data_IF_711161022385
#
_entry.id   IF_711161022385
#
_cell.length_a   1.000
_cell.length_b   1.000
_cell.length_c   1.000
_cell.angle_alpha   90.00
_cell.angle_beta   90.00
_cell.angle_gamma   90.00
#
_symmetry.space_group_name_H-M   'P 1'
#
loop_
_entity.id
_entity.type
_entity.pdbx_description
1 polymer ?
#
# COMPACT_ATOMS: atom_id res chain seq x y z
N UNK A 1 -7.16 -22.44 -0.73
CA UNK A 1 -5.66 -23.48 -0.05
C UNK A 1 -6.18 -24.09 1.48
N UNK A 2 -4.93 -25.25 1.48
CA UNK A 2 -5.23 -25.39 2.47
C UNK A 2 -3.95 -25.80 3.21
N UNK A 3 -4.03 -25.46 5.17
CA UNK A 3 -2.78 -25.62 5.72
C UNK A 3 -2.56 -26.88 6.16
N UNK A 4 -1.40 -27.62 5.67
CA UNK A 4 -1.54 -29.13 5.89
C UNK A 4 -0.03 -28.92 6.46
N UNK A 5 0.33 -28.56 7.22
CA UNK A 5 1.51 -27.97 7.83
C UNK A 5 2.66 -27.20 6.94
N UNK A 6 3.48 -26.94 7.83
CA UNK A 6 5.44 -26.41 6.57
C UNK A 6 5.15 -27.39 5.92
N UNK A 7 5.65 -26.93 4.46
CA UNK A 7 5.98 -27.53 3.19
C UNK A 7 4.98 -28.03 2.45
N UNK A 8 3.58 -28.48 2.73
CA UNK A 8 2.93 -28.82 2.38
C UNK A 8 1.16 -28.25 2.69
N UNK A 9 1.62 -26.81 2.15
CA UNK A 9 0.28 -25.48 2.45
C UNK A 9 0.36 -25.20 0.52
N UNK A 10 -1.35 -25.09 0.82
CA UNK A 10 -2.00 -24.88 -0.86
C UNK A 10 -2.56 -23.74 -0.97
N UNK A 11 -2.81 -22.95 -2.18
CA UNK A 11 -2.98 -21.69 -2.53
C UNK A 11 -2.72 -20.49 -1.83
N UNK A 12 -3.34 -19.69 -1.14
CA UNK A 12 -2.88 -18.66 -0.50
C UNK A 12 -2.06 -18.91 0.55
N UNK A 13 -2.61 -20.15 1.40
CA UNK A 13 -1.46 -20.52 2.68
C UNK A 13 -0.01 -20.97 2.07
N UNK A 14 0.18 -21.31 0.98
CA UNK A 14 1.67 -21.99 0.87
C UNK A 14 2.32 -20.40 1.00
N UNK A 15 2.32 -19.39 0.52
CA UNK A 15 2.51 -18.07 0.69
C UNK A 15 3.00 -17.43 2.54
N UNK A 16 2.61 -18.55 2.63
CA UNK A 16 2.89 -18.19 4.58
C UNK A 16 4.20 -18.70 4.94
N UNK A 17 5.03 -19.61 3.89
CA UNK A 17 6.05 -19.88 3.78
C UNK A 17 6.99 -19.13 3.30
N UNK A 18 6.62 -17.97 2.65
CA UNK A 18 7.41 -17.02 1.80
C UNK A 18 7.42 -15.88 2.52
N UNK A 19 8.58 -15.21 2.59
CA UNK A 19 8.84 -14.02 3.30
C UNK A 19 9.19 -13.07 2.23
N UNK A 20 9.35 -13.09 0.81
CA UNK A 20 9.45 -12.26 0.11
C UNK A 20 8.52 -11.87 -0.59
N UNK A 21 7.55 -12.61 -0.42
CA UNK A 21 6.15 -11.44 -0.95
C UNK A 21 5.82 -10.24 -0.49
N UNK A 22 5.84 -9.15 -0.95
CA UNK A 22 4.79 -7.72 -0.82
C UNK A 22 3.87 -7.57 -1.13
N UNK A 23 3.27 -8.46 -2.48
CA UNK A 23 1.99 -7.63 -3.01
C UNK A 23 1.57 -9.01 -3.64
N UNK A 24 0.00 -9.37 -3.16
CA UNK A 24 -0.52 -10.09 -3.63
C UNK A 24 -1.45 -9.95 -4.70
N UNK A 25 -2.43 -10.65 -6.22
CA UNK A 25 -3.44 -10.25 -5.99
C UNK A 25 -3.82 -12.19 -6.60
N UNK A 26 -4.92 -12.29 -6.83
CA UNK A 26 -5.36 -13.38 -7.55
C UNK A 26 -6.92 -12.94 -8.27
N UNK A 27 -5.56 -12.76 -9.51
CA UNK A 27 -6.84 -11.94 -11.08
C UNK A 27 -7.92 -12.71 -11.29
N UNK A 28 -8.91 -11.38 -11.34
CA UNK A 28 -10.15 -12.12 -11.60
C UNK A 28 -11.01 -13.08 -11.10
N UNK A 29 -10.52 -13.52 -9.72
CA UNK A 29 -11.29 -13.91 -8.63
C UNK A 29 -11.98 -13.01 -7.79
N UNK A 30 -13.27 -12.85 -7.69
CA UNK A 30 -14.13 -12.07 -7.41
C UNK A 30 -14.82 -12.40 -5.92
N UNK A 31 -14.84 -13.45 -6.21
CA UNK A 31 -16.04 -14.77 -4.90
C UNK A 31 -14.97 -13.57 -3.72
N UNK A 32 -16.69 -13.24 -2.78
CA UNK A 32 -15.95 -12.39 -1.52
C UNK A 32 -15.58 -13.22 -0.29
N UNK A 33 -15.62 -14.25 -0.23
CA UNK A 33 -15.04 -15.35 0.41
C UNK A 33 -13.76 -15.55 0.29
N UNK A 34 -13.04 -15.88 -1.06
CA UNK A 34 -11.58 -16.02 -1.80
C UNK A 34 -10.53 -14.38 -1.26
N UNK A 35 -11.67 -13.16 -1.80
CA UNK A 35 -10.77 -12.20 -1.28
C UNK A 35 -10.91 -11.72 0.19
N UNK A 36 -12.06 -12.02 0.79
CA UNK A 36 -11.44 -11.49 2.77
C UNK A 36 -10.56 -12.46 2.89
N UNK A 37 -10.47 -14.19 2.32
CA UNK A 37 -9.21 -14.75 2.82
C UNK A 37 -7.92 -14.40 2.43
N UNK A 38 -7.73 -13.73 1.54
CA UNK A 38 -6.33 -12.99 0.69
C UNK A 38 -5.95 -11.98 1.94
N UNK A 39 -7.26 -11.01 2.43
CA UNK A 39 -7.61 -9.71 2.89
C UNK A 39 -6.77 -10.15 4.52
N UNK A 40 -7.27 -11.22 5.11
CA UNK A 40 -7.04 -11.52 6.31
C UNK A 40 -5.38 -12.31 6.56
N UNK A 41 -4.98 -12.76 5.44
CA UNK A 41 -3.77 -13.47 5.11
C UNK A 41 -2.61 -12.66 5.02
N UNK A 42 -2.88 -11.24 4.57
CA UNK A 42 -2.17 -10.51 4.45
C UNK A 42 -2.06 -9.63 5.76
N UNK A 43 -3.53 -9.21 6.21
CA UNK A 43 -3.68 -8.83 7.97
C UNK A 43 -2.69 -9.49 8.71
N UNK A 44 -2.54 -11.23 9.40
CA UNK A 44 -2.08 -11.24 9.65
C UNK A 44 -0.42 -11.88 9.72
N UNK A 45 0.34 -11.41 8.30
CA UNK A 45 1.52 -11.76 8.39
C UNK A 45 2.01 -9.98 8.54
N UNK A 46 1.29 -9.03 7.74
CA UNK A 46 1.60 -7.85 8.43
C UNK A 46 2.37 -7.38 7.20
N UNK A 47 3.20 -8.32 6.52
CA UNK A 47 4.41 -8.44 5.63
C UNK A 47 3.98 -7.65 4.01
N UNK A 48 2.72 -8.13 3.42
CA UNK A 48 2.13 -7.92 2.21
C UNK A 48 0.68 -7.23 2.12
N UNK A 49 0.51 -6.60 0.84
CA UNK A 49 -0.38 -5.95 0.61
C UNK A 49 -1.34 -6.54 -0.37
N UNK A 50 -2.50 -6.63 -0.79
CA UNK A 50 -3.63 -6.89 -1.01
C UNK A 50 -4.15 -5.88 -2.19
N UNK A 51 -3.70 -7.03 -3.42
CA UNK A 51 -4.25 -5.95 -4.88
C UNK A 51 -6.01 -6.98 -5.27
N UNK A 52 -7.12 -6.14 -5.60
CA UNK A 52 -8.27 -6.76 -5.38
C UNK A 52 -8.68 -5.92 -6.74
N UNK A 53 -9.98 -6.98 -7.39
CA UNK A 53 -10.37 -6.90 -8.48
C UNK A 53 -12.22 -6.57 -7.81
N UNK A 54 -12.87 -5.73 -8.73
CA UNK A 54 -14.51 -5.56 -8.15
C UNK A 54 -14.73 -6.41 -9.47
N UNK A 55 -15.87 -7.07 -9.50
CA UNK A 55 -17.12 -8.43 -10.51
C UNK A 55 -17.16 -7.26 -11.40
N UNK A 56 -16.57 -7.97 -13.24
CA UNK A 56 -16.75 -7.35 -14.11
C UNK A 56 -18.19 -6.88 -14.44
N UNK A 57 -19.61 -7.09 -13.65
CA UNK A 57 -20.69 -7.01 -14.06
C UNK A 57 -21.79 -5.59 -13.15
N UNK A 58 -20.72 -5.42 -12.19
CA UNK A 58 -20.54 -4.38 -11.49
C UNK A 58 -20.33 -3.11 -11.43
N UNK A 59 -21.10 -2.49 -12.90
CA UNK A 59 -20.57 -1.31 -13.39
C UNK A 59 -21.39 -0.01 -13.18
N UNK A 60 -22.27 0.32 -12.02
CA UNK A 60 -23.07 1.01 -11.27
C UNK A 60 -22.74 1.22 -10.17
N UNK A 61 -22.19 2.78 -10.04
CA UNK A 61 -21.59 3.13 -8.72
C UNK A 61 -22.15 2.32 -7.21
N UNK A 62 -23.94 1.72 -7.38
CA UNK A 62 -24.58 1.50 -6.12
C UNK A 62 -23.83 -0.04 -6.02
N UNK A 63 -23.51 -0.60 -7.34
CA UNK A 63 -22.96 -2.13 -7.62
C UNK A 63 -21.78 -2.29 -7.16
N UNK A 64 -21.09 -1.11 -7.35
CA UNK A 64 -19.50 -1.38 -7.29
C UNK A 64 -18.77 -1.22 -5.49
N UNK A 65 -20.34 -0.18 -5.32
CA UNK A 65 -20.18 0.03 -3.48
C UNK A 65 -20.47 -1.09 -2.84
N UNK A 66 -21.38 -1.93 -3.42
CA UNK A 66 -21.99 -2.98 -2.69
C UNK A 66 -20.82 -3.66 -2.52
N UNK A 67 -19.97 -4.06 -3.06
CA UNK A 67 -18.78 -5.22 -3.04
C UNK A 67 -17.67 -4.44 -2.44
N UNK A 68 -17.27 -3.00 -2.42
CA UNK A 68 -16.52 -1.67 -1.68
C UNK A 68 -16.65 -2.60 0.22
N UNK A 69 -17.76 -2.46 0.05
CA UNK A 69 -18.62 -2.68 1.63
C UNK A 69 -18.04 -4.07 2.46
N UNK A 70 -17.54 -4.63 1.80
CA UNK A 70 -17.42 -6.51 1.89
C UNK A 70 -15.83 -6.08 3.20
N UNK A 71 -15.48 -4.94 2.62
CA UNK A 71 -13.95 -4.98 2.90
C UNK A 71 -13.57 -4.02 4.17
N UNK A 72 -13.02 -3.86 5.29
CA UNK A 72 -12.54 -2.82 6.05
C UNK A 72 -11.22 -2.89 6.39
N UNK A 73 -10.57 -2.51 5.55
CA UNK A 73 -9.04 -3.00 6.25
C UNK A 73 -7.98 -2.23 4.94
N UNK A 74 -6.78 -2.05 6.28
CA UNK A 74 -5.93 -0.83 5.46
C UNK A 74 -4.80 -1.74 4.59
N UNK A 75 -4.64 -3.19 4.70
CA UNK A 75 -4.11 -4.42 3.77
C UNK A 75 -4.63 -4.51 2.92
N UNK A 76 -5.50 -3.87 2.49
CA UNK A 76 -5.76 -4.26 0.84
C UNK A 76 -6.71 -2.83 -0.10
N UNK A 77 -6.68 -3.14 -1.21
CA UNK A 77 -7.22 -1.92 -2.05
C UNK A 77 -8.25 -2.59 -3.66
N UNK A 78 -8.66 -1.92 -3.82
CA UNK A 78 -9.65 -1.72 -4.68
C UNK A 78 -9.84 -1.29 -5.83
N UNK A 79 -9.55 -1.74 -7.11
CA UNK A 79 -9.37 -1.55 -8.31
C UNK A 79 -10.78 -1.76 -9.84
N UNK A 80 -11.21 -0.80 -10.44
CA UNK A 80 -12.30 -0.84 -10.90
C UNK A 80 -11.98 0.43 -12.33
N UNK A 81 -12.69 0.14 -13.45
CA UNK A 81 -12.92 -1.21 -14.15
C UNK A 81 -12.26 -1.95 -14.61
N UNK A 82 -12.61 -2.87 -15.28
CA UNK A 82 -11.41 -3.59 -16.20
C UNK A 82 -11.13 -3.32 -17.21
N UNK A 83 -10.25 -3.89 -17.59
CA UNK A 83 -8.56 -2.93 -18.28
C UNK A 83 -9.26 -4.04 -19.77
N UNK A 84 -9.04 -3.24 -21.11
CA UNK A 84 -8.74 -4.21 -22.25
C UNK A 84 -7.64 -4.08 -22.87
N UNK A 85 -6.81 -5.51 -22.78
CA UNK A 85 -5.64 -5.56 -23.89
C UNK A 85 -6.05 -6.14 -24.99
N UNK A 86 -4.47 -5.76 -25.74
CA UNK A 86 -4.81 -6.89 -27.12
C UNK A 86 -3.62 -8.09 -26.57
N UNK A 87 -4.80 -9.15 -27.61
CA UNK A 87 -4.21 -10.63 -27.28
C UNK A 87 -3.74 -11.17 -28.50
N UNK A 88 -2.25 -11.63 -28.38
CA UNK A 88 -1.56 -11.51 -29.53
C UNK A 88 -1.72 -12.83 -30.16
N UNK A 89 -2.38 -13.68 -29.25
CA UNK A 89 -2.96 -15.32 -29.91
C UNK A 89 -4.28 -15.17 -30.24
N UNK A 90 -5.55 -14.57 -29.99
CA UNK A 90 -6.67 -14.43 -30.46
C UNK A 90 -6.65 -13.20 -31.48
N UNK A 91 -5.71 -12.32 -31.29
CA UNK A 91 -5.40 -11.28 -32.68
C UNK A 91 -6.89 -10.08 -31.97
N UNK A 92 -7.34 -10.41 -31.21
CA UNK A 92 -8.40 -9.19 -30.49
C UNK A 92 -8.18 -8.79 -29.59
N UNK A 93 -9.01 -7.82 -28.62
CA UNK A 93 -8.84 -6.84 -27.58
C UNK A 93 -9.88 -8.04 -26.55
N UNK A 94 -9.38 -8.46 -25.76
CA UNK A 94 -10.03 -8.85 -24.26
C UNK A 94 -9.81 -7.92 -23.22
N UNK A 95 -10.87 -8.15 -22.33
CA UNK A 95 -10.79 -7.79 -21.28
C UNK A 95 -10.55 -8.71 -20.23
N UNK A 96 -9.80 -8.28 -19.23
CA UNK A 96 -8.90 -9.00 -18.01
C UNK A 96 -8.96 -7.91 -16.95
N UNK A 97 -9.32 -8.48 -15.63
CA UNK A 97 -8.85 -8.31 -14.07
C UNK A 97 -7.97 -6.65 -14.14
N UNK A 98 -8.11 -5.46 -13.88
CA UNK A 98 -6.70 -4.69 -13.63
C UNK A 98 -5.83 -4.95 -12.72
N UNK A 99 -5.97 -6.33 -11.55
CA UNK A 99 -5.42 -6.45 -10.26
C UNK A 99 -3.50 -6.38 -11.05
N UNK A 100 -3.76 -7.44 -12.03
CA UNK A 100 -2.39 -7.82 -12.27
C UNK A 100 -1.77 -6.80 -13.34
N UNK A 101 -2.26 -5.74 -13.87
CA UNK A 101 -1.63 -4.79 -14.40
C UNK A 101 -1.67 -3.73 -13.00
N UNK A 102 -2.24 -3.80 -12.04
CA UNK A 102 -2.15 -2.57 -10.84
C UNK A 102 -0.64 -3.23 -10.61
N UNK A 103 -0.16 -4.39 -10.29
CA UNK A 103 0.40 -4.63 -9.46
C UNK A 103 2.26 -4.54 -10.07
N UNK A 104 2.25 -4.50 -11.74
CA UNK A 104 2.99 -3.62 -12.69
C UNK A 104 3.06 -2.10 -11.84
N UNK A 105 2.15 -1.62 -12.01
CA UNK A 105 2.09 -0.39 -11.33
C UNK A 105 2.71 -0.24 -10.44
N UNK A 106 2.89 -0.89 -9.52
CA UNK A 106 2.86 -0.79 -8.31
C UNK A 106 4.73 -0.94 -8.29
N UNK A 107 5.00 -2.08 -8.38
CA UNK A 107 6.54 -2.29 -8.85
C UNK A 107 7.56 -1.90 -9.73
N UNK A 108 6.89 -0.72 -10.80
CA UNK A 108 7.04 0.48 -11.10
C UNK A 108 7.42 1.59 -10.55
N UNK A 109 6.23 2.02 -9.76
CA UNK A 109 6.47 3.18 -9.15
C UNK A 109 7.60 2.86 -7.59
N UNK A 110 7.57 1.59 -7.32
CA UNK A 110 8.00 1.39 -6.28
C UNK A 110 9.50 1.49 -6.50
N UNK A 111 10.51 1.39 -7.49
CA UNK A 111 11.44 0.90 -8.62
C UNK A 111 11.99 2.60 -8.82
N UNK A 112 11.53 3.55 -9.52
CA UNK A 112 11.66 4.61 -10.02
C UNK A 112 11.47 5.44 -8.83
N UNK A 113 10.52 5.83 -8.30
CA UNK A 113 9.86 6.74 -7.19
C UNK A 113 9.93 6.54 -5.80
N UNK A 114 10.15 5.17 -5.21
CA UNK A 114 10.51 4.19 -3.71
C UNK A 114 8.62 4.42 -3.68
N UNK A 115 8.39 3.36 -2.43
CA UNK A 115 7.46 2.85 -2.06
C UNK A 115 6.28 3.90 -1.30
N UNK A 116 7.17 5.15 -0.84
CA UNK A 116 5.84 6.73 -0.60
C UNK A 116 5.69 7.24 -1.72
N UNK A 117 5.76 7.24 -2.52
CA UNK A 117 4.90 7.57 -3.82
C UNK A 117 3.94 7.20 -4.04
N UNK A 118 2.35 7.17 -3.97
CA UNK A 118 1.17 7.16 -3.97
C UNK A 118 1.19 6.34 -5.70
N UNK A 119 0.69 4.60 -6.00
CA UNK A 119 1.05 4.40 -6.92
C UNK A 119 -0.22 4.80 -7.83
N UNK A 120 -0.80 6.18 -7.99
CA UNK A 120 -1.65 6.91 -8.96
C UNK A 120 -0.87 7.98 -9.81
N UNK A 121 -1.41 8.81 -10.64
CA UNK A 121 -1.15 8.87 -11.68
C UNK A 121 -0.38 8.57 -12.72
N UNK A 122 -0.77 7.18 -12.49
CA UNK A 122 0.79 6.12 -13.03
C UNK A 122 0.23 5.46 -14.40
N UNK A 123 0.42 6.08 -15.84
CA UNK A 123 -0.16 5.11 -17.30
C UNK A 123 0.31 3.82 -16.59
N UNK A 124 -0.91 3.38 -17.53
CA UNK A 124 -1.50 1.30 -17.45
C UNK A 124 -0.57 1.29 -19.23
N UNK A 125 0.35 0.88 -18.95
CA UNK A 125 1.19 -0.06 -20.06
C UNK A 125 0.42 -1.24 -21.13
N UNK A 126 0.34 -1.48 -22.26
CA UNK A 126 -0.15 -2.30 -22.74
C UNK A 126 -1.77 -2.36 -22.65
N UNK A 127 -2.50 -1.51 -22.13
CA UNK A 127 -4.07 -1.34 -21.76
C UNK A 127 -4.29 -0.76 -22.91
N UNK A 128 -5.21 -0.65 -23.83
CA UNK A 128 -5.94 -0.07 -24.62
C UNK A 128 -7.10 0.45 -24.87
N UNK A 129 -7.84 -0.05 -24.14
CA UNK A 129 -9.57 0.43 -23.53
C UNK A 129 -9.68 -0.04 -21.70
N UNK A 130 -10.89 0.87 -21.64
CA UNK A 130 -11.52 0.34 -20.31
C UNK A 130 -12.93 -0.33 -20.72
N UNK A 131 -13.37 -0.88 -19.85
CA UNK A 131 -14.55 -2.01 -19.71
C UNK A 131 -16.10 -0.52 -19.27
N UNK A 132 -15.77 0.00 -18.48
CA UNK A 132 -16.40 1.26 -17.89
C UNK A 132 -15.69 2.38 -18.41
N UNK A 133 -16.63 3.58 -18.08
CA UNK A 133 -15.72 4.48 -18.35
C UNK A 133 -16.87 5.92 -17.27
N UNK A 134 -15.78 5.70 -16.25
CA UNK A 134 -16.66 6.47 -15.31
C UNK A 134 -15.94 8.24 -15.37
N UNK A 135 -17.12 8.89 -15.13
CA UNK A 135 -16.95 10.62 -14.80
C UNK A 135 -16.07 11.11 -13.75
N UNK A 136 -15.81 12.35 -14.12
CA UNK A 136 -16.00 13.42 -12.46
C UNK A 136 -16.55 12.91 -11.30
N UNK A 137 -18.23 13.04 -11.55
CA UNK A 137 -19.16 12.92 -10.58
C UNK A 137 -19.10 11.59 -9.92
N UNK A 138 -19.14 10.29 -10.72
CA UNK A 138 -18.95 8.79 -10.19
C UNK A 138 -17.22 9.36 -9.47
N UNK A 139 -16.04 9.49 -10.25
CA UNK A 139 -14.84 9.40 -8.72
C UNK A 139 -15.42 10.52 -7.84
N UNK A 140 -15.96 11.40 -7.97
CA UNK A 140 -16.07 12.48 -6.70
C UNK A 140 -16.88 11.36 -5.40
N UNK A 141 -17.66 10.09 -6.04
CA UNK A 141 -18.17 9.72 -4.91
C UNK A 141 -17.79 8.00 -4.59
N UNK A 142 -16.77 7.23 -5.63
CA UNK A 142 -16.31 6.01 -5.05
C UNK A 142 -15.25 6.33 -4.76
N UNK A 143 -14.14 7.39 -4.99
CA UNK A 143 -12.98 7.54 -4.54
C UNK A 143 -12.65 7.51 -2.96
N UNK A 144 -13.61 8.65 -2.74
CA UNK A 144 -13.51 8.98 -0.74
C UNK A 144 -13.93 7.68 0.05
N UNK A 145 -14.75 6.65 -0.75
CA UNK A 145 -15.32 5.57 -0.66
C UNK A 145 -14.09 4.17 -0.79
N UNK A 146 -13.07 4.64 -1.27
CA UNK A 146 -11.78 3.53 -1.48
C UNK A 146 -11.62 2.49 -2.55
N UNK A 147 -12.80 3.42 -2.84
CA UNK A 147 -12.43 2.67 -4.73
C UNK A 147 -11.88 2.96 -5.46
N UNK A 148 -10.31 2.55 -6.01
CA UNK A 148 -9.40 3.09 -7.00
C UNK A 148 -10.01 2.89 -8.27
N UNK A 149 -10.33 4.28 -9.65
CA UNK A 149 -10.72 4.11 -10.37
C UNK A 149 -9.44 4.14 -11.50
N UNK A 150 -9.64 3.19 -12.48
CA UNK A 150 -8.46 3.68 -14.05
C UNK A 150 -9.50 4.49 -14.78
N UNK A 151 -8.84 5.56 -15.20
CA UNK A 151 -9.47 6.13 -16.27
C UNK A 151 -8.90 6.84 -17.61
N UNK A 152 -9.50 6.81 -18.40
CA UNK A 152 -9.13 7.21 -19.55
C UNK A 152 -8.84 9.04 -19.89
N UNK A 153 -7.80 9.65 -19.78
CA UNK A 153 -7.24 10.84 -20.15
C UNK A 153 -7.03 11.30 -21.67
N UNK A 154 -7.72 12.47 -22.52
CA UNK A 154 -7.33 13.28 -23.89
C UNK A 154 -6.11 13.28 -24.10
N UNK A 155 -4.87 12.74 -24.62
CA UNK A 155 -4.02 13.23 -24.33
C UNK A 155 -2.86 12.35 -23.57
N UNK A 156 -3.21 12.02 -22.84
CA UNK A 156 -3.15 11.30 -21.54
C UNK A 156 -2.42 10.04 -21.05
N UNK A 157 -3.56 9.78 -21.98
CA UNK A 157 -4.08 7.99 -21.67
C UNK A 157 -4.72 7.56 -20.71
N UNK A 158 -4.77 6.02 -20.11
CA UNK A 158 -5.66 5.44 -19.36
C UNK A 158 -4.53 5.34 -18.07
N UNK A 159 -4.99 5.87 -17.01
CA UNK A 159 -4.07 5.86 -15.76
C UNK A 159 -4.83 5.56 -14.45
N UNK A 160 -4.24 5.18 -13.63
CA UNK A 160 -4.60 4.71 -12.05
C UNK A 160 -4.82 6.12 -11.89
N UNK A 161 -6.67 6.61 -11.32
CA UNK A 161 -6.23 7.85 -10.56
C UNK A 161 -7.65 7.38 -9.10
N UNK A 162 -6.43 7.06 -8.68
CA UNK A 162 -6.87 6.76 -6.94
C UNK A 162 -5.72 5.99 -6.19
N UNK A 163 -5.43 5.90 -5.22
CA UNK A 163 -4.83 5.67 -4.22
C UNK A 163 -4.96 5.09 -3.19
N UNK A 164 -6.26 4.54 -2.49
CA UNK A 164 -6.93 4.74 -1.08
C UNK A 164 -7.13 3.51 -1.07
N UNK A 165 -6.86 2.86 0.37
CA UNK A 165 -7.25 1.51 1.05
C UNK A 165 -8.54 1.59 0.81
N UNK A 166 -8.94 -0.08 1.37
CA UNK A 166 -10.12 -0.50 1.97
C UNK A 166 -10.89 0.08 3.31
N UNK A 167 -9.84 0.87 4.15
CA UNK A 167 -10.07 1.16 5.76
C UNK A 167 -10.88 2.49 5.64
N UNK A 168 -11.66 2.00 6.97
CA UNK A 168 -12.54 3.16 7.46
C UNK A 168 -12.37 3.98 8.52
N UNK A 169 -10.71 3.75 8.81
CA UNK A 169 -9.49 4.34 9.52
C UNK A 169 -8.75 5.47 8.85
N UNK A 170 -9.05 6.68 8.96
CA UNK A 170 -8.50 7.91 8.46
C UNK A 170 -6.73 7.85 8.11
N UNK A 171 -6.01 7.03 9.17
CA UNK A 171 -4.36 7.53 9.39
C UNK A 171 -4.15 6.56 8.21
N UNK A 172 -5.10 5.11 7.96
CA UNK A 172 -4.35 4.76 7.31
C UNK A 172 -5.15 4.06 5.58
N UNK A 173 -5.57 5.50 5.15
CA UNK A 173 -6.62 5.42 4.14
C UNK A 173 -5.90 5.31 2.77
N UNK A 174 -4.34 5.39 2.68
CA UNK A 174 -3.81 5.91 1.59
C UNK A 174 -2.87 4.23 1.48
N UNK A 175 -2.69 4.11 -0.05
CA UNK A 175 -1.95 2.54 -0.47
C UNK A 175 -0.33 2.87 0.11
N UNK A 176 0.28 4.06 -0.31
CA UNK A 176 1.16 3.98 -0.18
C UNK A 176 1.79 4.28 1.46
N UNK A 177 1.31 5.35 2.33
CA UNK A 177 1.31 5.05 4.05
C UNK A 177 1.19 3.54 4.33
N UNK A 178 0.05 2.59 3.64
CA UNK A 178 0.38 1.14 4.64
C UNK A 178 1.39 0.91 4.17
N UNK A 179 1.92 0.55 2.86
CA UNK A 179 3.19 0.13 2.31
C UNK A 179 4.27 0.32 2.34
N UNK A 180 4.64 2.02 2.88
CA UNK A 180 5.86 2.47 3.74
C UNK A 180 5.97 1.53 5.05
N UNK A 181 4.75 1.65 5.92
CA UNK A 181 4.98 0.43 7.08
C UNK A 181 5.33 -0.73 6.37
N UNK A 182 4.99 -1.62 5.79
CA UNK A 182 4.71 -2.68 5.55
C UNK A 182 7.04 -2.54 5.59
N UNK A 183 7.14 -1.77 4.36
CA UNK A 183 8.44 -1.78 4.14
C UNK A 183 9.37 -1.50 5.22
N UNK A 184 9.21 -0.65 5.71
CA UNK A 184 9.87 -0.01 7.16
C UNK A 184 9.99 -0.96 8.43
N UNK A 185 9.05 -1.99 8.90
CA UNK A 185 9.06 -2.95 9.59
C UNK A 185 9.84 -4.24 9.10
N UNK A 186 9.07 -4.60 7.86
CA UNK A 186 10.29 -5.73 7.05
C UNK A 186 11.66 -5.34 7.39
N UNK A 187 11.92 -4.17 6.70
CA UNK A 187 13.69 -3.69 6.45
C UNK A 187 14.20 -3.50 8.30
N UNK A 188 13.39 -3.06 8.71
CA UNK A 188 13.69 -2.90 10.74
C UNK A 188 14.04 -4.55 11.03
N UNK A 189 13.11 -5.44 10.65
CA UNK A 189 13.29 -6.78 11.20
C UNK A 189 14.93 -7.65 10.45
N UNK A 190 14.86 -7.56 9.01
CA UNK A 190 16.04 -7.95 8.62
C UNK A 190 16.79 -7.13 9.09
N UNK A 191 17.05 -5.71 9.32
CA UNK A 191 18.36 -5.16 9.47
C UNK A 191 18.93 -5.31 11.39
N UNK A 192 17.93 -6.12 12.34
CA UNK A 192 17.90 -6.68 13.52
C UNK A 192 18.52 -7.73 13.84
N UNK A 193 18.11 -8.52 12.53
CA UNK A 193 18.18 -10.45 13.20
C UNK A 193 19.26 -10.59 13.95
N UNK A 194 20.68 -9.85 14.16
CA UNK A 194 21.68 -10.19 14.27
C UNK A 194 21.73 -9.66 16.38
N UNK A 195 19.97 -9.08 16.55
CA UNK A 195 20.65 -8.82 18.26
C UNK A 195 20.00 -10.11 18.69
N UNK A 196 18.74 -11.58 17.77
CA UNK A 196 18.55 -12.55 18.61
C UNK A 196 19.79 -13.32 19.37
N UNK A 197 19.74 -13.71 20.80
CA UNK A 197 20.26 -14.35 21.49
C UNK A 197 21.72 -13.13 21.92
N UNK A 198 21.67 -11.71 21.81
CA UNK A 198 22.47 -11.26 22.12
C UNK A 198 22.97 -10.98 23.60
N UNK A 199 23.57 -10.18 24.38
CA UNK A 199 23.62 -9.93 25.88
C UNK A 199 22.58 -8.55 25.47
N UNK A 200 21.17 -8.94 26.35
CA UNK A 200 20.06 -8.17 26.59
C UNK A 200 21.11 -6.61 27.79
N UNK A 201 21.93 -5.41 27.28
CA UNK A 201 22.12 -4.66 27.89
C UNK A 201 22.30 -3.36 26.72
N UNK A 202 22.94 -2.11 27.67
CA UNK A 202 22.68 -0.71 27.23
C UNK A 202 23.99 -0.52 26.17
N UNK A 203 24.82 -1.49 25.88
CA UNK A 203 25.60 -1.45 24.37
C UNK A 203 24.97 -2.28 23.66
N UNK A 204 24.10 -3.25 23.33
CA UNK A 204 23.17 -3.46 22.51
C UNK A 204 22.23 -2.57 22.46
N UNK A 205 21.65 -1.90 23.27
CA UNK A 205 20.47 -1.20 22.98
C UNK A 205 21.14 0.35 21.97
N UNK A 206 22.35 0.30 22.44
CA UNK A 206 22.56 1.75 21.85
C UNK A 206 23.47 1.32 20.44
N UNK A 207 23.76 -0.18 20.02
CA UNK A 207 23.99 -0.73 18.99
C UNK A 207 22.64 -0.64 17.97
N UNK A 208 21.67 -1.16 18.61
CA UNK A 208 20.13 -1.07 17.57
C UNK A 208 19.75 -0.05 17.45
N UNK A 209 19.96 1.01 18.15
CA UNK A 209 19.39 2.59 18.29
C UNK A 209 20.23 3.09 16.71
N UNK A 210 21.43 3.01 16.92
CA UNK A 210 22.53 3.45 15.90
C UNK A 210 22.28 2.79 14.56
N UNK A 211 21.33 1.37 14.26
CA UNK A 211 21.48 0.88 13.36
C UNK A 211 20.01 1.59 12.32
N UNK A 212 19.53 1.32 13.33
CA UNK A 212 17.44 1.98 13.19
C UNK A 212 17.87 3.35 12.47
N UNK A 213 18.26 4.39 13.44
CA UNK A 213 18.82 5.70 12.89
C UNK A 213 19.36 5.72 11.91
N UNK A 214 20.64 5.65 11.31
CA UNK A 214 21.11 5.14 10.10
C UNK A 214 20.11 5.18 9.07
N UNK A 215 19.03 3.88 9.07
CA UNK A 215 18.36 3.39 8.23
C UNK A 215 17.12 4.29 7.85
N UNK A 216 16.54 5.16 9.12
CA UNK A 216 15.50 5.81 8.85
C UNK A 216 15.89 7.23 8.62
N UNK A 217 17.07 7.96 9.21
CA UNK A 217 17.56 8.66 8.32
C UNK A 217 17.49 8.44 6.73
N UNK A 218 18.06 7.45 6.52
CA UNK A 218 17.96 7.59 4.97
C UNK A 218 16.43 7.58 4.20
N UNK A 219 15.52 6.64 5.31
CA UNK A 219 14.40 6.87 4.34
C UNK A 219 13.74 8.62 4.72
N UNK A 220 14.22 9.16 5.49
CA UNK A 220 13.74 10.72 5.45
C UNK A 220 14.31 11.15 4.38
N UNK A 221 15.87 11.68 4.23
CA UNK A 221 16.53 11.67 3.16
C UNK A 221 15.71 11.09 1.39
N UNK A 222 15.57 10.29 1.62
CA UNK A 222 14.64 9.97 0.37
C UNK A 222 13.44 10.64 -0.17
N UNK A 223 12.89 11.01 1.31
CA UNK A 223 11.19 11.99 1.21
C UNK A 223 10.53 10.94 1.47
N UNK A 224 10.41 9.98 2.08
CA UNK A 224 9.46 8.99 2.66
C UNK A 224 8.84 9.70 4.19
N UNK A 225 9.53 10.24 4.57
CA UNK A 225 9.44 11.10 5.83
C UNK A 225 9.19 12.71 5.88
N UNK A 226 7.96 12.90 6.72
CA UNK A 226 8.16 14.16 6.55
C UNK A 226 8.78 15.07 7.63
N UNK A 227 8.92 16.58 7.89
CA UNK A 227 9.57 17.11 8.76
C UNK A 227 11.28 17.33 8.14
N UNK A 228 11.61 18.86 8.30
CA UNK A 228 12.84 19.57 8.26
C UNK A 228 14.40 19.06 9.01
N UNK A 229 13.69 18.22 9.73
CA UNK A 229 14.81 17.55 10.59
C UNK A 229 14.60 16.10 10.64
N UNK A 230 15.83 15.14 11.01
CA UNK A 230 15.46 13.81 11.79
C UNK A 230 14.42 14.05 12.41
N UNK A 231 14.54 14.39 13.87
CA UNK A 231 13.87 14.67 14.92
C UNK A 231 12.63 14.95 14.52
N UNK A 232 11.90 15.34 13.68
CA UNK A 232 10.85 16.02 13.27
C UNK A 232 10.04 14.53 12.27
N UNK A 233 11.23 14.05 12.13
CA UNK A 233 10.61 12.66 11.10
C UNK A 233 10.26 11.30 11.63
N UNK A 234 10.88 11.28 12.71
CA UNK A 234 10.99 9.84 13.60
C UNK A 234 10.94 10.09 14.93
N UNK A 235 11.03 9.42 15.47
CA UNK A 235 11.97 8.94 17.13
C UNK A 235 12.15 7.44 17.32
N UNK A 236 13.42 7.20 17.95
CA UNK A 236 13.85 6.08 18.93
C UNK A 236 13.85 5.73 19.79
N UNK A 237 12.95 4.65 20.35
CA UNK A 237 13.24 4.70 22.11
C UNK A 237 13.24 3.60 22.27
N UNK A 238 14.82 3.03 23.23
CA UNK A 238 14.45 1.54 23.27
C UNK A 238 15.77 1.79 24.51
N UNK A 239 15.58 0.92 25.78
CA UNK A 239 16.07 1.18 27.24
C UNK A 239 15.31 0.97 28.13
N UNK A 240 15.79 1.65 29.54
CA UNK A 240 15.05 1.79 30.64
C UNK A 240 13.78 2.19 30.40
N UNK A 241 13.46 3.43 29.69
CA UNK A 241 12.17 3.73 29.33
C UNK A 241 11.37 3.00 28.78
N UNK A 242 11.53 1.95 27.75
CA UNK A 242 10.52 1.08 26.98
C UNK A 242 10.63 -0.16 27.99
N UNK A 243 11.45 -0.75 28.51
CA UNK A 243 11.45 -1.90 29.27
C UNK A 243 11.61 -1.85 31.06
N UNK A 244 10.98 -2.82 31.40
CA UNK A 244 11.40 -2.55 33.03
C UNK A 244 12.36 -3.97 32.91
N UNK A 245 12.67 -4.47 34.58
CA UNK A 245 13.89 -5.01 34.87
C UNK A 245 12.95 -6.73 34.39
N UNK A 246 11.52 -6.61 34.71
CA UNK A 246 11.07 -8.00 34.03
C UNK A 246 11.43 -8.56 32.67
N UNK A 247 11.14 -7.36 31.54
CA UNK A 247 11.45 -7.89 30.57
C UNK A 247 12.56 -7.82 29.93
N UNK A 248 13.50 -7.35 30.81
CA UNK A 248 14.99 -7.47 29.98
C UNK A 248 15.28 -9.06 31.22
N UNK A 249 15.03 -9.70 32.17
CA UNK A 249 15.06 -11.09 32.88
C UNK A 249 14.31 -12.06 32.06
N UNK A 250 13.46 -11.45 31.30
CA UNK A 250 12.69 -12.70 30.29
C UNK A 250 13.27 -12.61 29.05
N UNK A 251 14.29 -11.89 28.50
CA UNK A 251 14.95 -12.05 27.43
C UNK A 251 14.24 -10.90 25.84
N UNK A 252 13.07 -9.69 26.90
CA UNK A 252 12.16 -9.15 25.71
C UNK A 252 13.46 -7.77 25.72
N UNK A 253 13.99 -7.56 24.25
CA UNK A 253 14.58 -6.57 23.90
C UNK A 253 13.28 -5.65 23.15
N UNK A 254 12.66 -4.29 23.92
CA UNK A 254 11.39 -3.39 23.20
C UNK A 254 11.96 -2.39 22.99
N UNK A 255 12.02 -1.96 21.75
CA UNK A 255 12.44 -0.52 20.87
C UNK A 255 10.76 -0.16 20.64
N UNK A 256 10.52 1.06 21.08
CA UNK A 256 9.60 2.23 20.16
C UNK A 256 10.04 2.87 18.97
N UNK A 257 9.39 2.71 18.34
CA UNK A 257 9.53 3.28 16.96
C UNK A 257 8.54 4.33 16.40
N UNK A 258 8.57 5.93 16.02
CA UNK A 258 7.11 6.47 15.36
C UNK A 258 8.22 7.21 14.23
N UNK A 259 7.12 7.42 13.42
CA UNK A 259 7.58 7.97 12.12
C UNK A 259 6.75 8.65 11.70
N UNK A 260 6.91 9.75 11.09
CA UNK A 260 5.69 11.02 10.12
C UNK A 260 5.53 10.53 8.60
N UNK A 261 4.97 9.75 8.05
CA UNK A 261 4.86 9.44 6.23
C UNK A 261 3.89 10.77 5.73
N UNK A 262 4.99 10.58 4.59
CA UNK A 262 4.40 11.36 3.56
C UNK A 262 3.01 10.75 3.46
N UNK A 263 2.02 12.02 2.84
CA UNK A 263 0.74 11.69 2.12
C UNK A 263 0.78 12.45 0.88
N UNK A 264 -0.34 11.70 0.06
CA UNK A 264 -0.04 12.29 -0.97
C UNK A 264 -1.38 13.62 -0.82
N UNK A 265 -0.72 14.35 -2.21
CA UNK A 265 -1.86 15.48 -2.53
C UNK A 265 -2.39 14.71 -3.56
N UNK A 266 -3.72 14.74 -2.89
CA UNK A 266 -4.83 13.92 -3.62
C UNK A 266 -5.83 15.13 -4.40
N UNK A 267 -5.92 16.22 -3.84
CA UNK A 267 -7.21 17.14 -4.28
C UNK A 267 -5.87 18.71 -4.50
N UNK A 268 -6.46 19.18 -5.70
CA UNK A 268 -5.07 20.64 -5.52
C UNK A 268 -6.37 21.47 -5.69
N UNK A 269 -6.37 22.49 -4.88
CA UNK A 269 -7.07 23.81 -5.27
C UNK A 269 -6.65 24.89 -5.03
N UNK A 270 -6.85 25.79 -6.30
CA UNK A 270 -6.36 27.03 -6.55
C UNK A 270 -7.52 28.32 -6.14
N UNK A 271 -6.96 29.35 -5.58
CA UNK A 271 -7.58 30.04 -5.50
C UNK A 271 -7.17 31.30 -6.45
N UNK A 272 -7.93 31.42 -7.10
CA UNK A 272 -7.68 32.70 -7.87
C UNK A 272 -8.35 33.75 -7.85
N UNK A 273 -7.25 34.81 -7.28
CA UNK A 273 -8.19 36.35 -6.60
C UNK A 273 -7.88 37.37 -8.25
N UNK A 274 -9.07 37.91 -8.98
CA UNK A 274 -8.59 39.08 -9.27
C UNK A 274 -7.69 40.44 -8.57
N UNK A 275 -7.03 40.84 -8.87
CA UNK A 275 -6.40 41.97 -8.26
C UNK A 275 -6.63 43.69 -9.22
N UNK A 276 -7.51 43.85 -8.61
CA UNK A 276 -8.31 45.55 -9.14
C UNK A 276 -6.98 46.52 -8.72
N UNK A 277 -6.36 47.05 -9.74
CA UNK A 277 -5.41 47.67 -9.73
C UNK A 277 -6.01 49.21 -8.94
N UNK A 278 -5.56 49.26 -7.61
CA UNK A 278 -5.79 50.75 -7.27
C UNK A 278 -4.84 51.51 -8.12
N UNK A 279 -6.47 52.94 -8.28
CA UNK A 279 -5.78 53.79 -9.62
C UNK A 279 -5.80 55.00 -8.58
N UNK A 280 -3.92 55.02 -8.78
CA UNK A 280 -3.52 55.67 -8.07
C UNK A 280 -3.86 57.62 -8.02
#
# INVERSE_FOLDING_TARGET
GEDRGPGRRTGIQAFIDNDVVSIMAIPGVTDPNVQLSLVAHCENLGSRFAILDIPREKTKVADVLTHRNLFDSSYCALYNPWVSVFDPLDKRNIFVPPSGTIAGVYARSDTTRGVQKAPANEVLRGVVGLDVQYNKGEQDILNPQGVNLIRSFTGQGIRVWGARTATSNASWKYVNVRRLFIFLEESIKAGTNWVVFEPNNEQLWARVHRTIDAFLTRVWRDGALMGSSPQEAFFIDIGRTTMTQDDIDNGRLICVIGVAPVKPAEFVIFRITQKTGDSA
#
